data_IF_571562250217
#
_entry.id   IF_571562250217
#
_cell.length_a   1.000
_cell.length_b   1.000
_cell.length_c   1.000
_cell.angle_alpha   90.00
_cell.angle_beta   90.00
_cell.angle_gamma   90.00
#
_symmetry.space_group_name_H-M   'P 1'
#
loop_
_entity.id
_entity.type
_entity.pdbx_description
1 polymer ?
#
# COMPACT_ATOMS: atom_id res chain seq x y z
N UNK A 1 -24.38 -4.49 -7.93
CA UNK A 1 -24.97 -3.14 -9.12
C UNK A 1 -24.59 -2.03 -7.96
N UNK A 2 -23.93 -1.48 -7.33
CA UNK A 2 -24.23 -0.51 -6.49
C UNK A 2 -22.91 -0.09 -6.29
N UNK A 3 -21.62 -0.18 -6.72
CA UNK A 3 -20.18 0.48 -5.88
C UNK A 3 -19.52 1.33 -7.51
N UNK A 4 -20.10 1.49 -8.49
CA UNK A 4 -19.55 2.57 -9.66
C UNK A 4 -19.88 3.61 -9.80
N UNK A 5 -20.91 4.57 -8.85
CA UNK A 5 -21.93 5.68 -9.03
C UNK A 5 -21.26 6.98 -8.36
N UNK A 6 -19.40 6.42 -8.02
CA UNK A 6 -19.92 7.96 -6.66
C UNK A 6 -18.18 7.77 -7.06
N UNK A 7 -17.50 8.16 -7.98
CA UNK A 7 -16.07 8.54 -8.02
C UNK A 7 -16.48 9.91 -8.96
N UNK A 8 -17.26 9.72 -10.00
CA UNK A 8 -17.12 10.44 -10.83
C UNK A 8 -18.14 11.47 -10.14
N UNK A 9 -19.00 11.59 -9.51
CA UNK A 9 -20.17 12.55 -9.05
C UNK A 9 -19.44 12.92 -7.94
N UNK A 10 -18.85 12.68 -6.68
CA UNK A 10 -17.86 12.72 -5.68
C UNK A 10 -16.72 13.93 -6.41
N UNK A 11 -16.03 13.72 -7.40
CA UNK A 11 -15.21 14.42 -7.97
C UNK A 11 -15.94 15.75 -8.84
N UNK A 12 -16.64 15.51 -9.23
CA UNK A 12 -17.17 16.61 -10.07
C UNK A 12 -17.81 17.52 -9.02
N UNK A 13 -18.56 17.23 -7.93
CA UNK A 13 -19.02 18.23 -7.03
C UNK A 13 -18.19 19.41 -6.37
N UNK A 14 -16.80 19.09 -5.99
CA UNK A 14 -15.99 20.31 -5.32
C UNK A 14 -14.96 20.36 -5.96
N UNK A 15 -14.10 19.89 -7.21
CA UNK A 15 -12.96 20.33 -7.16
C UNK A 15 -13.22 19.67 -9.14
N UNK A 16 -13.02 20.42 -9.90
CA UNK A 16 -13.38 20.03 -11.48
C UNK A 16 -12.06 19.86 -11.92
N UNK A 17 -12.01 18.39 -11.82
CA UNK A 17 -11.30 17.62 -12.81
C UNK A 17 -12.00 17.85 -14.56
N UNK A 18 -10.45 17.80 -15.45
CA UNK A 18 -10.79 17.90 -16.93
C UNK A 18 -11.35 16.34 -17.20
N UNK A 19 -11.83 15.64 -18.07
CA UNK A 19 -11.88 14.81 -18.38
C UNK A 19 -10.63 13.81 -18.70
N UNK A 20 -9.37 14.27 -19.48
CA UNK A 20 -8.50 13.55 -19.18
C UNK A 20 -7.41 13.94 -18.04
N UNK A 21 -7.64 14.35 -17.37
CA UNK A 21 -7.26 14.38 -16.13
C UNK A 21 -7.94 13.37 -14.90
N UNK A 22 -8.93 13.16 -15.36
CA UNK A 22 -10.29 11.76 -14.77
C UNK A 22 -9.43 10.49 -14.81
N UNK A 23 -8.89 10.56 -16.88
CA UNK A 23 -8.60 9.61 -17.47
C UNK A 23 -7.00 8.93 -16.46
N UNK A 24 -6.53 9.75 -16.72
CA UNK A 24 -5.25 9.54 -16.09
C UNK A 24 -5.37 9.20 -14.93
N UNK A 25 -6.37 9.52 -13.98
CA UNK A 25 -6.61 9.17 -12.66
C UNK A 25 -6.44 7.80 -12.09
N UNK A 26 -7.82 7.25 -13.40
CA UNK A 26 -7.95 5.63 -13.44
C UNK A 26 -6.43 5.55 -13.91
N UNK A 27 -6.19 5.71 -14.40
CA UNK A 27 -5.10 4.77 -14.75
C UNK A 27 -4.10 4.44 -13.79
N UNK A 28 -3.92 5.45 -13.10
CA UNK A 28 -3.03 5.66 -11.96
C UNK A 28 -3.45 4.67 -10.99
N UNK A 29 -4.73 4.82 -10.81
CA UNK A 29 -5.19 4.07 -9.89
C UNK A 29 -5.38 2.22 -10.07
N UNK A 30 -5.40 1.97 -11.27
CA UNK A 30 -5.00 1.02 -12.19
C UNK A 30 -3.70 0.38 -11.68
N UNK A 31 -2.92 1.33 -11.60
CA UNK A 31 -1.30 0.50 -11.72
C UNK A 31 -1.29 0.17 -9.96
N UNK A 32 -1.34 1.63 -8.96
CA UNK A 32 -1.70 0.85 -7.92
C UNK A 32 -2.22 -0.55 -7.58
N UNK A 33 -3.09 -0.80 -8.14
CA UNK A 33 -4.08 -2.17 -8.45
C UNK A 33 -3.01 -3.46 -8.52
N UNK A 34 -2.63 -3.22 -9.74
CA UNK A 34 -1.84 -4.02 -10.48
C UNK A 34 -0.23 -4.11 -9.40
N UNK A 35 0.02 -3.19 -8.76
CA UNK A 35 1.13 -3.48 -7.64
C UNK A 35 0.98 -3.94 -6.31
N UNK A 36 -0.23 -3.91 -6.17
CA UNK A 36 -0.49 -4.77 -5.05
C UNK A 36 -0.56 -6.02 -5.12
N UNK A 37 -0.79 -6.75 -6.50
CA UNK A 37 -1.22 -8.12 -6.87
C UNK A 37 0.27 -8.52 -7.22
N UNK A 38 0.73 -8.07 -7.77
CA UNK A 38 2.58 -8.37 -7.72
C UNK A 38 3.40 -8.57 -6.78
N UNK A 39 3.34 -7.38 -5.73
CA UNK A 39 4.05 -7.49 -4.23
C UNK A 39 3.18 -8.85 -3.43
N UNK A 40 1.87 -9.04 -3.40
CA UNK A 40 1.01 -9.93 -3.10
C UNK A 40 1.32 -11.05 -3.83
N UNK A 41 1.62 -11.50 -4.87
CA UNK A 41 2.49 -12.86 -5.68
C UNK A 41 3.65 -13.09 -5.06
N UNK A 42 4.70 -12.00 -4.71
CA UNK A 42 6.32 -12.33 -4.22
C UNK A 42 5.81 -12.59 -2.20
N UNK A 43 4.88 -12.01 -1.97
CA UNK A 43 5.07 -12.47 -0.53
C UNK A 43 4.15 -13.80 -0.14
N UNK A 44 3.49 -14.27 -1.17
CA UNK A 44 3.07 -15.52 -1.11
C UNK A 44 3.95 -16.79 -1.68
N UNK A 45 4.55 -16.08 -2.44
CA UNK A 45 6.14 -16.99 -2.69
C UNK A 45 6.89 -17.29 -1.71
N UNK A 46 7.53 -16.28 -1.40
CA UNK A 46 8.29 -16.54 -0.20
C UNK A 46 7.57 -17.03 1.22
N UNK A 47 6.44 -16.98 1.54
CA UNK A 47 5.57 -17.31 2.34
C UNK A 47 6.16 -19.36 2.37
N UNK A 48 5.73 -19.52 0.76
CA UNK A 48 6.17 -21.09 0.52
C UNK A 48 7.40 -21.24 0.67
N UNK A 49 8.38 -20.42 0.13
CA UNK A 49 9.95 -21.02 0.36
C UNK A 49 10.25 -20.92 1.88
N UNK A 50 9.26 -20.40 2.61
CA UNK A 50 10.06 -20.28 4.18
C UNK A 50 9.26 -21.12 4.94
N UNK A 51 7.84 -22.04 4.29
CA UNK A 51 7.36 -22.99 4.71
C UNK A 51 8.18 -24.39 4.55
N UNK A 52 8.62 -24.43 3.51
CA UNK A 52 9.20 -25.75 3.01
C UNK A 52 10.24 -25.68 4.07
N UNK A 53 11.01 -24.22 4.43
CA UNK A 53 12.43 -24.81 4.88
C UNK A 53 12.25 -24.77 6.18
N UNK A 54 11.22 -23.89 7.15
CA UNK A 54 11.07 -24.18 8.28
C UNK A 54 9.84 -24.92 9.34
N UNK A 55 9.47 -26.18 8.47
CA UNK A 55 8.37 -26.88 9.06
C UNK A 55 7.04 -26.17 9.22
N UNK A 56 7.30 -24.35 9.47
CA UNK A 56 6.10 -23.84 9.85
C UNK A 56 5.85 -22.56 9.00
N UNK A 57 4.63 -22.15 9.00
CA UNK A 57 4.05 -20.96 7.75
C UNK A 57 4.19 -19.59 8.68
N UNK A 58 5.49 -18.30 7.63
CA UNK A 58 5.79 -17.82 8.92
C UNK A 58 4.93 -16.72 8.61
N UNK A 59 3.76 -16.45 7.63
CA UNK A 59 2.73 -15.72 7.24
C UNK A 59 1.19 -16.14 7.44
N UNK A 60 0.87 -15.53 8.51
CA UNK A 60 -0.41 -16.11 9.06
C UNK A 60 -1.77 -15.65 7.51
N UNK A 61 -1.35 -14.16 7.16
CA UNK A 61 -2.60 -13.78 6.18
C UNK A 61 -1.96 -12.66 5.64
N UNK A 62 -1.87 -12.47 4.06
CA UNK A 62 -1.66 -10.98 4.12
C UNK A 62 -3.03 -10.03 3.17
N UNK A 63 -3.16 -8.74 4.00
CA UNK A 63 -4.08 -8.27 3.53
C UNK A 63 -3.68 -6.80 2.94
N UNK A 64 -4.36 -6.49 1.36
CA UNK A 64 -4.01 -5.32 0.57
C UNK A 64 -5.49 -4.28 0.63
N UNK A 65 -5.19 -3.21 0.79
CA UNK A 65 -6.34 -2.42 0.40
C UNK A 65 -5.37 -1.08 -1.05
N UNK A 66 -6.49 -0.56 -1.50
CA UNK A 66 -6.69 0.60 -2.32
C UNK A 66 -7.21 1.72 -1.54
N UNK A 67 -6.30 2.63 -1.64
CA UNK A 67 -6.76 3.79 -0.93
C UNK A 67 -8.30 4.36 -1.55
N UNK A 68 -9.17 4.74 -1.12
CA UNK A 68 -10.51 5.18 -1.94
C UNK A 68 -10.00 6.64 -2.13
N UNK A 69 -10.65 7.38 -3.49
CA UNK A 69 -10.51 8.05 -4.04
C UNK A 69 -11.02 9.27 -2.97
N UNK A 70 -11.86 9.12 -2.40
CA UNK A 70 -12.20 11.03 -1.66
C UNK A 70 -11.71 10.77 -0.54
N UNK A 71 -10.52 9.34 0.25
CA UNK A 71 -9.42 9.84 1.24
C UNK A 71 -8.02 9.87 0.63
N UNK A 72 -7.91 10.07 -0.73
CA UNK A 72 -7.00 10.61 -1.55
C UNK A 72 -6.67 11.86 -1.58
N UNK A 73 -8.02 12.26 -2.03
CA UNK A 73 -8.24 13.79 -1.99
C UNK A 73 -8.53 14.41 -0.88
N UNK A 74 -9.00 13.90 0.31
CA UNK A 74 -9.03 14.33 1.64
C UNK A 74 -7.66 14.47 2.03
N UNK A 75 -6.94 14.10 1.83
CA UNK A 75 -5.07 13.49 2.27
C UNK A 75 -4.73 15.12 1.55
N UNK A 76 -4.85 15.22 0.30
CA UNK A 76 -3.94 16.13 -0.36
C UNK A 76 -4.59 17.74 0.25
N UNK A 77 -5.68 18.02 0.12
CA UNK A 77 -6.42 18.90 0.53
C UNK A 77 -6.35 19.18 2.49
N UNK A 78 -5.89 18.27 3.32
CA UNK A 78 -5.47 18.26 4.81
C UNK A 78 -3.95 18.96 4.85
N UNK A 79 -3.27 18.69 3.68
CA UNK A 79 -1.56 18.94 2.80
C UNK A 79 -1.66 20.34 2.38
N UNK A 80 -2.56 20.83 2.05
CA UNK A 80 -2.31 22.08 1.20
C UNK A 80 -1.55 21.50 -0.25
N UNK A 81 -2.01 20.27 -0.35
CA UNK A 81 -1.19 19.99 -2.02
C UNK A 81 -2.52 20.17 -3.27
N UNK A 82 -2.25 20.02 -4.83
CA UNK A 82 -2.74 20.21 -5.40
C UNK A 82 -3.55 18.68 -5.81
N UNK A 83 -5.12 18.65 -6.38
CA UNK A 83 -5.70 17.11 -6.19
C UNK A 83 -4.99 17.05 -7.81
N UNK A 84 -4.19 16.98 -7.81
CA UNK A 84 -3.63 16.16 -9.14
C UNK A 84 -2.86 14.73 -8.98
N UNK A 85 -2.54 13.28 -10.64
CA UNK A 85 -1.76 12.76 -10.33
C UNK A 85 -0.37 12.64 -9.84
N UNK A 86 0.52 13.91 -10.31
CA UNK A 86 1.57 13.91 -9.85
C UNK A 86 1.91 14.56 -8.42
N UNK A 87 0.90 15.12 -7.64
CA UNK A 87 0.74 15.20 -6.43
C UNK A 87 0.57 14.08 -5.80
N UNK A 88 -0.63 12.96 -6.25
CA UNK A 88 -0.65 11.75 -5.49
C UNK A 88 0.73 10.60 -5.74
N UNK A 89 1.36 10.84 -6.60
CA UNK A 89 2.55 9.77 -6.90
C UNK A 89 3.69 10.41 -5.34
N UNK A 90 4.05 12.01 -5.68
CA UNK A 90 5.16 11.99 -5.09
C UNK A 90 4.71 12.27 -3.48
N UNK A 91 3.45 12.48 -3.19
CA UNK A 91 3.07 13.11 -1.33
C UNK A 91 2.49 11.75 -0.72
N UNK A 92 1.62 10.43 -1.73
CA UNK A 92 0.77 9.88 -1.09
C UNK A 92 1.75 8.47 -0.72
N UNK A 93 2.00 8.22 0.03
CA UNK A 93 3.21 6.97 -0.05
C UNK A 93 2.11 5.77 0.19
N UNK A 94 0.66 5.91 0.84
CA UNK A 94 0.24 4.86 1.42
C UNK A 94 -1.28 4.63 0.22
N UNK A 95 -1.24 4.76 -1.23
CA UNK A 95 -2.27 4.58 -2.13
C UNK A 95 -2.39 2.90 -2.29
N UNK A 96 -1.40 2.36 -2.42
CA UNK A 96 -1.15 1.08 -2.36
C UNK A 96 -0.60 0.38 -1.34
N UNK A 97 -1.34 -0.30 -0.60
CA UNK A 97 -1.24 -0.91 1.37
C UNK A 97 -1.03 -1.78 1.21
N UNK A 98 -0.09 -2.66 1.41
CA UNK A 98 -0.05 -4.60 1.55
C UNK A 98 0.01 -4.26 3.40
N UNK A 99 -0.40 -5.29 3.80
CA UNK A 99 -0.71 -5.59 5.90
C UNK A 99 -0.04 -6.63 5.45
N UNK A 100 1.13 -7.76 5.96
CA UNK A 100 1.47 -8.91 6.48
C UNK A 100 1.49 -9.05 7.67
N UNK A 101 0.88 -9.90 7.93
CA UNK A 101 0.50 -10.71 9.64
C UNK A 101 1.48 -12.08 9.42
N UNK A 102 2.68 -12.23 10.79
CA UNK A 102 3.18 -13.19 10.83
C UNK A 102 3.17 -13.50 11.88
N UNK A 103 3.66 -14.73 12.40
CA UNK A 103 3.37 -15.71 13.33
C UNK A 103 4.03 -15.36 14.71
N UNK A 104 5.14 -14.85 13.92
CA UNK A 104 6.48 -14.28 15.11
C UNK A 104 7.08 -13.60 14.79
N UNK A 105 7.52 -12.21 15.16
CA UNK A 105 8.68 -11.38 15.39
C UNK A 105 9.56 -11.32 14.31
N UNK A 106 10.54 -12.60 14.21
CA UNK A 106 11.62 -12.87 13.75
C UNK A 106 11.19 -13.11 12.25
N UNK A 107 9.78 -13.64 11.80
CA UNK A 107 9.50 -14.10 10.62
C UNK A 107 9.03 -12.35 9.82
N UNK A 108 8.87 -11.16 10.40
CA UNK A 108 8.87 -10.47 10.13
C UNK A 108 9.93 -9.48 9.82
N UNK A 109 11.11 -9.51 10.33
CA UNK A 109 12.78 -8.86 9.42
C UNK A 109 13.15 -10.11 8.33
N UNK A 110 12.79 -11.13 8.83
CA UNK A 110 13.17 -12.28 7.04
C UNK A 110 12.56 -11.98 6.13
N UNK A 111 10.88 -12.01 6.27
CA UNK A 111 10.09 -11.57 4.87
C UNK A 111 10.41 -10.21 4.67
N UNK A 112 10.47 -8.91 5.41
CA UNK A 112 11.07 -7.87 4.79
C UNK A 112 12.43 -7.98 4.08
N UNK A 113 13.42 -8.25 4.95
CA UNK A 113 14.91 -8.62 4.02
C UNK A 113 14.64 -9.24 2.95
N UNK A 114 13.91 -10.58 2.88
CA UNK A 114 14.00 -11.50 1.54
C UNK A 114 13.05 -10.59 0.39
N UNK A 115 12.31 -9.35 1.02
CA UNK A 115 11.47 -8.95 0.06
C UNK A 115 12.25 -7.40 -0.57
N UNK A 116 12.72 -7.18 0.13
CA UNK A 116 13.58 -6.09 -0.30
C UNK A 116 14.95 -6.20 -1.06
N UNK A 117 15.37 -7.71 -0.86
CA UNK A 117 16.87 -8.21 -1.73
C UNK A 117 16.12 -8.41 -3.13
N UNK A 118 14.97 -8.35 -3.64
CA UNK A 118 14.28 -8.71 -5.04
C UNK A 118 15.20 -7.47 -5.93
N UNK A 119 15.63 -7.91 -7.13
CA UNK A 119 16.55 -6.44 -8.17
C UNK A 119 15.20 -5.53 -8.23
N UNK A 120 13.82 -6.01 -8.20
CA UNK A 120 12.97 -5.20 -8.71
C UNK A 120 12.43 -3.81 -7.66
N UNK A 121 12.55 -4.24 -6.42
CA UNK A 121 12.19 -3.52 -4.78
C UNK A 121 13.33 -2.26 -4.70
N UNK A 122 12.65 -1.34 -4.59
CA UNK A 122 13.73 -0.28 -4.09
C UNK A 122 13.31 -0.31 -2.66
N UNK A 123 13.92 -0.42 -1.35
CA UNK A 123 13.81 0.26 0.12
C UNK A 123 13.97 1.76 -0.37
N UNK A 124 12.46 2.52 0.29
CA UNK A 124 12.42 4.00 0.07
C UNK A 124 12.99 4.73 1.70
N UNK A 125 12.06 4.19 2.92
CA UNK A 125 12.05 4.49 3.82
C UNK A 125 11.54 3.15 4.69
N UNK A 126 11.90 3.57 5.82
CA UNK A 126 11.91 1.91 7.12
C UNK A 126 11.56 3.08 8.30
N UNK A 127 10.61 2.36 9.02
CA UNK A 127 9.86 2.76 10.40
C UNK A 127 10.11 1.50 11.14
N UNK A 128 10.81 1.18 12.26
CA UNK A 128 10.83 0.41 13.06
C UNK A 128 10.23 0.51 14.41
N UNK A 129 8.82 0.49 14.77
CA UNK A 129 7.90 0.18 15.67
C UNK A 129 7.98 -0.97 16.36
N UNK A 130 8.54 -1.86 16.06
CA UNK A 130 8.79 -3.47 17.11
C UNK A 130 10.27 -2.95 17.86
N UNK A 131 10.89 -2.46 17.13
CA UNK A 131 12.03 -2.17 18.28
C UNK A 131 12.06 -1.03 19.06
N UNK A 132 10.97 0.04 18.43
CA UNK A 132 10.71 1.67 19.22
C UNK A 132 8.89 1.55 19.39
N UNK A 133 8.23 0.79 20.15
CA UNK A 133 6.74 0.54 19.88
C UNK A 133 6.61 2.58 20.32
N UNK A 134 5.25 3.03 19.92
CA UNK A 134 4.91 4.32 20.08
C UNK A 134 4.06 3.91 21.71
N UNK A 135 4.37 5.63 21.97
CA UNK A 135 3.57 5.25 23.40
C UNK A 135 2.47 4.76 24.26
N UNK A 136 1.52 4.84 22.88
CA UNK A 136 0.34 3.83 22.95
C UNK A 136 0.03 2.65 22.81
N UNK A 137 1.84 1.93 22.78
CA UNK A 137 2.05 0.21 22.74
C UNK A 137 1.98 -0.46 20.91
N UNK A 138 1.69 0.97 20.09
CA UNK A 138 1.91 0.24 18.67
C UNK A 138 3.01 -0.39 18.49
N UNK A 139 2.96 -1.28 17.83
CA UNK A 139 4.01 -2.03 17.06
C UNK A 139 4.16 -2.66 15.93
N UNK A 140 4.61 -2.57 14.97
CA UNK A 140 4.90 -2.63 13.60
C UNK A 140 6.01 -1.95 12.77
N UNK A 141 6.74 -2.88 11.58
CA UNK A 141 7.32 -2.54 10.84
C UNK A 141 6.71 -1.82 9.51
N UNK A 142 7.28 -0.91 9.36
CA UNK A 142 6.79 -0.41 7.89
C UNK A 142 7.60 -0.22 6.71
N UNK A 143 7.88 -1.00 6.05
CA UNK A 143 8.77 -0.38 4.65
C UNK A 143 8.07 0.30 3.35
#
# INVERSE_FOLDING_TARGET
MGQQEDIVTFLKNRDVWELDELEEFKILMLYYKSVIREVRTKLEVLNDELSMRNQRNPIEFVKSRLKKPSSIAQKLRRRGLPLTTESIKENIQDVAGIRVVCSFSDDIYKIADMLIKQDDIKLLQIKDYIKEPKPNGYSSLHI
#
